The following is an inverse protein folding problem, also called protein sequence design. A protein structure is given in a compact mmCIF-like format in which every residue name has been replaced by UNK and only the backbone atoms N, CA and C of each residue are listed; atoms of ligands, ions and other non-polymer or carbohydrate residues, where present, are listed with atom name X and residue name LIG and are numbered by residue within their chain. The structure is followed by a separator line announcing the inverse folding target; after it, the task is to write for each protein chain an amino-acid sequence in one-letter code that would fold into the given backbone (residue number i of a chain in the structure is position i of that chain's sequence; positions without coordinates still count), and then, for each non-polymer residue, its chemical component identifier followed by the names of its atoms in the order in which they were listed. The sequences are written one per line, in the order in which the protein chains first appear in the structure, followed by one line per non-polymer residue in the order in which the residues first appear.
data_IF_299901689435
#
_entry.id   IF_299901689435
#
_cell.length_a   1.000
_cell.length_b   1.000
_cell.length_c   1.000
_cell.angle_alpha   90.00
_cell.angle_beta   90.00
_cell.angle_gamma   90.00
#
_symmetry.space_group_name_H-M   'P 1'
#
loop_
_entity.id
_entity.type
_entity.pdbx_description
1 polymer ?
#
# COMPACT_ATOMS: atom_id res chain seq x y z
N UNK A 1 -10.74 -20.80 7.30
CA UNK A 1 -9.81 -20.31 6.10
C UNK A 1 -9.04 -19.53 7.22
N UNK A 2 -8.05 -19.24 6.89
CA UNK A 2 -6.36 -18.40 7.46
C UNK A 2 -7.08 -17.23 7.28
N UNK A 3 -7.76 -16.49 7.73
CA UNK A 3 -7.56 -14.90 7.65
C UNK A 3 -6.15 -14.26 7.15
N UNK A 4 -5.84 -13.88 5.97
CA UNK A 4 -4.78 -12.76 5.05
C UNK A 4 -4.02 -13.80 4.26
N UNK A 5 -4.69 -14.66 3.70
CA UNK A 5 -3.86 -15.26 2.81
C UNK A 5 -3.84 -14.41 1.11
N UNK A 6 -4.69 -13.70 0.69
CA UNK A 6 -5.11 -12.65 -0.48
C UNK A 6 -4.60 -11.19 -0.02
N UNK A 7 -3.75 -10.43 -0.62
CA UNK A 7 -3.12 -9.32 0.01
C UNK A 7 -3.66 -8.15 -1.42
N UNK A 8 -4.09 -7.33 -1.03
CA UNK A 8 -4.45 -6.32 -2.39
C UNK A 8 -3.20 -5.20 -1.98
N UNK A 9 -2.94 -5.08 -3.44
CA UNK A 9 -1.66 -4.17 -4.28
C UNK A 9 -2.11 -3.19 -4.49
N UNK A 10 -3.31 -3.29 -4.47
CA UNK A 10 -4.70 -1.79 -4.71
C UNK A 10 -5.22 -2.19 -3.57
N UNK A 11 -5.56 -0.52 -2.64
CA UNK A 11 -6.21 -1.01 -1.90
C UNK A 11 -7.60 -0.88 -1.96
N UNK A 12 -8.58 -1.48 -1.57
CA UNK A 12 -10.26 -2.27 -1.52
C UNK A 12 -10.48 -0.53 -1.55
N UNK A 13 -10.41 0.27 -0.34
CA UNK A 13 -11.26 1.06 -0.75
C UNK A 13 -11.06 2.67 -1.62
N UNK A 14 -9.80 2.44 -2.36
CA UNK A 14 -9.82 2.72 -3.85
C UNK A 14 -10.48 2.77 -4.49
N UNK A 15 -10.54 1.37 -4.84
CA UNK A 15 -11.47 0.46 -5.66
C UNK A 15 -13.05 1.12 -5.80
N UNK A 16 -13.46 1.44 -4.76
CA UNK A 16 -14.89 1.59 -4.03
C UNK A 16 -15.14 3.10 -4.61
N UNK A 17 -14.52 4.17 -5.15
CA UNK A 17 -14.75 5.54 -5.40
C UNK A 17 -15.07 4.98 -7.03
N UNK A 18 -15.05 3.71 -7.58
CA UNK A 18 -15.40 4.06 -9.14
C UNK A 18 -16.49 3.13 -9.10
N UNK A 19 -17.32 2.07 -7.83
CA UNK A 19 -18.00 1.37 -7.25
C UNK A 19 -19.36 2.13 -7.01
N UNK A 20 -20.39 1.83 -8.31
CA UNK A 20 -21.74 2.27 -7.79
C UNK A 20 -22.66 1.55 -6.67
N UNK A 21 -22.33 0.57 -6.53
CA UNK A 21 -22.68 -0.31 -4.86
C UNK A 21 -22.09 -0.60 -4.17
N UNK A 22 -20.45 0.04 -4.16
CA UNK A 22 -19.55 -0.09 -3.27
C UNK A 22 -18.26 -1.53 -2.89
N UNK A 23 -19.67 -2.89 -3.78
CA UNK A 23 -19.05 -3.85 -3.72
C UNK A 23 -18.14 -4.71 -4.96
N UNK A 24 -18.68 -3.88 -6.04
CA UNK A 24 -18.25 -4.10 -7.73
C UNK A 24 -17.60 -3.12 -8.06
N UNK A 25 -16.91 -3.56 -9.60
CA UNK A 25 -16.53 -2.39 -10.21
C UNK A 25 -16.79 -3.08 -11.54
N UNK A 26 -16.61 -2.23 -12.69
CA UNK A 26 -16.26 -2.41 -14.30
C UNK A 26 -14.81 -3.06 -14.70
N UNK A 27 -14.55 -4.28 -15.07
CA UNK A 27 -13.32 -4.61 -15.65
C UNK A 27 -13.89 -4.68 -16.89
N UNK A 28 -12.14 -4.32 -17.21
CA UNK A 28 -12.04 -4.62 -19.05
C UNK A 28 -11.05 -4.97 -18.84
N UNK A 29 -10.85 -6.79 -19.38
CA UNK A 29 -9.72 -7.81 -19.53
C UNK A 29 -8.96 -7.54 -20.48
N UNK A 30 -7.79 -6.97 -20.58
CA UNK A 30 -7.13 -6.86 -21.68
C UNK A 30 -6.77 -8.24 -22.68
N UNK A 31 -6.88 -9.22 -22.08
CA UNK A 31 -5.84 -10.16 -22.58
C UNK A 31 -7.33 -11.19 -23.58
N UNK A 32 -8.81 -11.27 -22.82
CA UNK A 32 -9.77 -11.62 -23.79
C UNK A 32 -10.27 -10.58 -24.51
N UNK A 33 -10.14 -9.14 -24.16
CA UNK A 33 -10.78 -8.08 -24.95
C UNK A 33 -12.31 -8.11 -24.40
N UNK A 34 -12.81 -8.74 -23.18
CA UNK A 34 -14.29 -8.92 -22.77
C UNK A 34 -14.56 -8.01 -21.37
N UNK A 35 -15.53 -7.51 -21.28
CA UNK A 35 -16.05 -6.52 -20.70
C UNK A 35 -16.97 -7.28 -19.50
N UNK A 36 -16.70 -6.98 -17.86
CA UNK A 36 -17.45 -7.71 -16.87
C UNK A 36 -17.59 -6.54 -16.11
N UNK A 37 -19.21 -6.43 -15.94
CA UNK A 37 -19.42 -5.20 -15.58
C UNK A 37 -20.22 -5.62 -14.22
N UNK A 38 -19.98 -6.61 -13.30
CA UNK A 38 -19.97 -6.17 -11.87
C UNK A 38 -19.08 -7.34 -11.68
N UNK A 39 -17.31 -7.25 -11.38
CA UNK A 39 -16.28 -7.67 -10.87
C UNK A 39 -16.25 -7.07 -9.23
N UNK A 40 -16.06 -8.50 -8.59
CA UNK A 40 -16.35 -7.95 -6.70
C UNK A 40 -15.17 -7.48 -7.06
N UNK A 41 -15.08 -6.61 -5.81
CA UNK A 41 -13.67 -6.00 -5.33
C UNK A 41 -13.11 -7.06 -4.49
N UNK A 42 -13.52 -7.45 -4.16
CA UNK A 42 -12.67 -8.65 -3.24
C UNK A 42 -11.72 -9.22 -3.97
N UNK A 43 -12.07 -9.68 -5.49
CA UNK A 43 -10.97 -10.74 -6.03
C UNK A 43 -10.03 -9.88 -6.80
N UNK A 44 -9.93 -8.24 -6.70
CA UNK A 44 -8.99 -7.71 -8.03
C UNK A 44 -8.03 -6.88 -7.69
N UNK A 45 -6.91 -7.09 -7.89
CA UNK A 45 -5.74 -6.20 -7.90
C UNK A 45 -5.14 -6.66 -6.46
N UNK A 46 -5.38 -7.82 -5.75
CA UNK A 46 -4.99 -8.63 -4.95
C UNK A 46 -4.27 -9.70 -5.69
N UNK A 47 -3.23 -10.17 -4.73
CA UNK A 47 -2.44 -11.64 -5.05
C UNK A 47 -2.20 -12.22 -3.73
N UNK A 48 -2.19 -13.55 -3.68
CA UNK A 48 -1.90 -14.37 -2.33
C UNK A 48 -0.74 -14.14 -1.83
N UNK A 49 -0.34 -13.96 -0.52
CA UNK A 49 0.91 -13.88 0.66
C UNK A 49 1.82 -12.53 -0.08
N UNK A 50 1.29 -11.19 -0.55
CA UNK A 50 2.32 -10.84 -1.61
C UNK A 50 2.41 -9.83 -0.70
N UNK A 51 3.34 -10.01 0.42
CA UNK A 51 3.48 -9.35 1.64
C UNK A 51 4.46 -10.10 3.06
N UNK A 52 4.33 -11.61 2.55
CA UNK A 52 5.11 -12.14 3.14
C UNK A 52 3.90 -13.30 4.45
N UNK A 53 3.81 -13.33 5.37
CA UNK A 53 2.97 -14.57 6.44
C UNK A 53 2.77 -13.80 7.88
N UNK A 54 3.78 -12.94 7.92
CA UNK A 54 3.36 -12.43 9.50
C UNK A 54 2.42 -11.03 9.51
N UNK A 55 2.16 -10.64 9.05
CA UNK A 55 0.30 -9.75 9.45
C UNK A 55 1.35 -8.32 9.40
N UNK A 56 2.68 -8.40 9.54
CA UNK A 56 3.22 -6.71 10.35
C UNK A 56 2.92 -5.70 9.12
N UNK A 57 3.10 -6.09 7.78
CA UNK A 57 2.95 -4.85 6.71
C UNK A 57 1.42 -4.64 6.44
N UNK A 58 0.30 -5.52 6.88
CA UNK A 58 -0.84 -5.02 6.97
C UNK A 58 -1.73 -4.55 7.91
N UNK A 59 -0.59 -4.47 9.04
CA UNK A 59 -1.09 -3.60 10.09
C UNK A 59 -0.44 -2.17 10.03
N UNK A 60 0.42 -2.26 9.68
CA UNK A 60 0.96 -0.92 9.13
C UNK A 60 0.67 -0.17 8.44
N UNK A 61 0.28 -0.91 6.97
CA UNK A 61 -0.47 -0.52 5.70
C UNK A 61 -1.80 0.19 6.30
N UNK A 62 -2.58 -0.82 6.62
CA UNK A 62 -3.69 -0.42 7.06
C UNK A 62 -4.58 0.81 8.08
N UNK A 63 -3.06 1.12 8.97
CA UNK A 63 -3.27 2.73 9.20
C UNK A 63 -3.25 4.06 8.42
N UNK A 64 -2.10 4.21 7.03
CA UNK A 64 -1.99 4.71 6.44
C UNK A 64 -2.99 5.00 5.32
N UNK A 65 -3.57 3.86 4.65
CA UNK A 65 -5.04 3.69 4.22
C UNK A 65 -5.90 4.45 4.63
N UNK A 66 -6.44 3.97 5.90
CA UNK A 66 -7.71 4.94 6.34
C UNK A 66 -6.92 6.30 6.71
N UNK A 67 -5.95 6.90 7.02
CA UNK A 67 -5.71 8.40 7.12
C UNK A 67 -6.07 8.94 5.35
N UNK A 68 -5.11 7.91 4.54
CA UNK A 68 -5.28 8.74 3.10
C UNK A 68 -7.01 8.38 2.52
N UNK A 69 -7.73 7.31 2.57
CA UNK A 69 -9.05 7.53 2.75
C UNK A 69 -9.81 8.83 2.98
N UNK A 70 -9.85 9.18 4.05
CA UNK A 70 -10.12 10.04 5.09
C UNK A 70 -9.80 11.53 3.98
N UNK A 71 -9.00 11.73 3.30
CA UNK A 71 -8.15 12.43 3.00
C UNK A 71 -9.17 12.28 1.53
N UNK A 72 -8.98 11.72 0.41
CA UNK A 72 -9.75 11.59 -0.53
C UNK A 72 -10.92 11.53 -0.91
N UNK A 73 -11.91 11.06 0.51
CA UNK A 73 -13.17 11.16 0.58
C UNK A 73 -13.42 12.93 0.59
N UNK A 74 -13.04 13.34 1.77
CA UNK A 74 -12.85 14.79 1.65
C UNK A 74 -12.57 15.69 0.27
N UNK A 75 -11.53 15.55 -0.37
CA UNK A 75 -11.37 15.80 -1.92
C UNK A 75 -12.32 15.29 -2.50
N UNK A 76 -12.88 14.48 -2.78
CA UNK A 76 -13.82 14.25 -3.81
C UNK A 76 -15.65 14.58 -3.03
N UNK A 77 -15.57 15.22 -2.35
CA UNK A 77 -16.41 15.77 -1.47
C UNK A 77 -16.70 17.68 -1.92
N UNK A 78 -15.45 17.49 -1.93
CA UNK A 78 -14.99 19.46 -1.54
C UNK A 78 -14.42 19.35 -3.54
N UNK A 79 -13.87 18.78 -4.17
CA UNK A 79 -13.44 18.96 -5.77
C UNK A 79 -12.06 19.72 -5.32
N UNK A 80 -11.76 19.75 -4.20
CA UNK A 80 -10.28 20.39 -3.73
C UNK A 80 -9.39 19.75 -2.96
N UNK A 81 -7.99 19.77 -3.67
CA UNK A 81 -6.82 19.17 -3.08
C UNK A 81 -6.70 19.46 -1.98
N UNK A 82 -5.94 18.78 -0.61
CA UNK A 82 -5.39 19.55 0.77
C UNK A 82 -4.50 20.67 0.60
N UNK A 83 -4.45 21.36 1.15
CA UNK A 83 -3.49 22.66 1.22
C UNK A 83 -2.36 22.31 1.58
N UNK A 84 -1.26 22.55 0.68
CA UNK A 84 -0.05 22.65 0.97
C UNK A 84 0.39 22.72 1.96
N UNK A 85 1.50 21.24 2.25
CA UNK A 85 1.86 21.30 3.20
C UNK A 85 0.86 20.88 4.91
N UNK A 86 -0.45 20.90 4.59
CA UNK A 86 -0.78 20.38 5.42
C UNK A 86 -0.87 19.14 5.70
N UNK A 87 -1.58 18.47 7.35
CA UNK A 87 -1.01 17.14 7.58
C UNK A 87 -1.53 16.56 6.54
N UNK A 88 -2.92 17.00 6.06
CA UNK A 88 -3.65 16.05 4.77
C UNK A 88 -3.00 15.92 3.91
N UNK A 89 -2.68 16.82 3.24
CA UNK A 89 -1.00 16.68 2.08
C UNK A 89 -0.15 15.88 2.19
N UNK A 90 0.28 15.70 3.78
CA UNK A 90 1.28 14.59 4.28
C UNK A 90 1.20 13.34 4.30
N UNK A 91 -0.25 13.43 4.21
CA UNK A 91 -0.65 11.87 4.39
C UNK A 91 -0.75 11.49 2.93
N UNK A 92 -1.43 12.20 2.19
CA UNK A 92 -1.90 11.96 0.61
C UNK A 92 -0.53 11.66 0.09
N UNK A 93 0.84 12.21 0.16
CA UNK A 93 2.37 12.24 -0.29
C UNK A 93 2.92 10.95 0.37
N UNK A 94 2.66 10.93 1.99
CA UNK A 94 3.23 9.30 2.25
C UNK A 94 2.09 8.34 1.68
N UNK A 95 1.15 8.08 1.48
CA UNK A 95 0.18 7.59 0.25
C UNK A 95 0.65 7.13 -0.84
N UNK A 96 0.80 7.97 -1.54
CA UNK A 96 1.45 7.75 -2.71
C UNK A 96 2.65 7.28 -3.09
N UNK A 97 3.54 7.66 -2.15
CA UNK A 97 5.05 7.19 -2.04
C UNK A 97 4.74 5.43 -1.55
N UNK A 98 3.79 5.01 -1.01
CA UNK A 98 3.94 3.57 -0.75
C UNK A 98 3.01 2.99 -1.95
N UNK A 99 2.19 3.58 -2.43
CA UNK A 99 1.61 2.84 -3.85
C UNK A 99 2.61 2.58 -5.00
N UNK A 100 3.48 4.02 -5.07
CA UNK A 100 4.57 3.85 -6.06
C UNK A 100 5.25 2.74 -5.87
N UNK A 101 5.69 2.29 -4.48
CA UNK A 101 6.26 0.96 -4.42
C UNK A 101 5.82 -0.15 -4.28
N UNK A 102 4.53 -0.38 -4.37
CA UNK A 102 3.62 -1.63 -4.90
C UNK A 102 3.42 -1.84 -5.99
N UNK A 103 4.06 -1.20 -7.32
CA UNK A 103 3.60 -1.72 -8.13
C UNK A 103 4.49 -1.99 -9.32
N UNK A 104 4.61 -3.08 -9.89
CA UNK A 104 5.31 -3.98 -10.82
C UNK A 104 6.73 -4.72 -10.63
N UNK A 105 7.08 -4.09 -9.99
CA UNK A 105 8.96 -4.52 -9.86
C UNK A 105 9.13 -5.01 -8.53
N UNK A 106 8.21 -5.80 -7.46
CA UNK A 106 8.06 -5.63 -6.13
C UNK A 106 8.46 -7.15 -5.17
N UNK A 107 9.46 -7.94 -6.35
CA UNK A 107 9.89 -9.19 -5.60
C UNK A 107 11.26 -8.95 -4.75
N UNK A 108 11.71 -7.57 -5.34
CA UNK A 108 12.92 -7.60 -4.17
C UNK A 108 12.72 -6.17 -3.72
N UNK A 109 11.52 -5.58 -3.74
CA UNK A 109 11.27 -4.12 -3.39
C UNK A 109 10.59 -4.36 -1.86
N UNK A 110 10.56 -5.34 -0.86
CA UNK A 110 10.81 -5.36 0.25
C UNK A 110 11.42 -4.22 1.27
N UNK A 111 12.98 -4.80 1.14
CA UNK A 111 13.59 -3.68 1.95
C UNK A 111 13.47 -2.25 1.17
N UNK A 112 13.31 -1.76 -0.06
CA UNK A 112 13.51 -0.65 -0.67
C UNK A 112 12.31 -0.17 0.05
N UNK A 113 10.98 -0.71 0.32
CA UNK A 113 9.83 0.01 0.89
C UNK A 113 10.10 0.08 2.00
N UNK A 114 10.41 -0.49 3.05
CA UNK A 114 10.79 -0.20 4.00
C UNK A 114 11.99 1.07 4.46
N UNK A 115 13.13 0.70 3.83
CA UNK A 115 13.80 2.35 3.14
C UNK A 115 13.18 3.44 3.21
N UNK A 116 12.31 3.35 2.17
CA UNK A 116 11.65 4.60 2.31
C UNK A 116 10.47 4.61 2.96
N UNK A 117 9.71 4.26 3.23
CA UNK A 117 8.79 4.34 4.35
C UNK A 117 9.25 4.71 5.56
N UNK A 118 10.13 4.08 6.08
CA UNK A 118 11.10 4.37 7.18
C UNK A 118 11.54 5.30 7.35
N UNK A 119 12.24 5.98 6.24
CA UNK A 119 12.93 7.18 6.46
C UNK A 119 11.92 8.53 6.41
N UNK A 120 10.76 8.49 5.94
CA UNK A 120 9.93 9.36 6.00
C UNK A 120 9.25 9.56 7.45
N UNK A 121 9.03 8.31 7.48
CA UNK A 121 8.43 8.36 8.66
C UNK A 121 9.24 8.77 10.26
N UNK A 122 10.46 8.63 10.29
CA UNK A 122 11.32 9.04 10.97
C UNK A 122 11.58 10.84 10.82
N UNK A 123 11.27 11.50 9.28
CA UNK A 123 11.59 12.87 8.76
C UNK A 123 9.99 13.28 9.61
N UNK A 124 8.77 12.60 9.69
CA UNK A 124 7.85 13.18 10.27
C UNK A 124 8.01 13.19 12.06
N UNK A 125 8.88 12.37 12.64
CA UNK A 125 8.82 11.51 13.80
C UNK A 125 9.69 12.76 14.26
N UNK A 126 11.06 12.89 14.03
CA UNK A 126 12.48 13.79 14.17
C UNK A 126 12.25 15.12 14.15
N UNK A 127 12.73 15.94 15.50
CA UNK A 127 12.27 17.78 15.16
C UNK A 127 14.31 17.55 15.29
N UNK A 128 14.87 16.97 15.64
CA UNK A 128 16.69 16.92 15.89
C UNK A 128 17.70 17.59 14.07
N UNK A 129 17.85 18.25 14.10
CA UNK A 129 18.87 18.78 12.62
C UNK A 129 19.95 17.64 11.97
N UNK A 130 20.43 16.98 13.40
CA UNK A 130 21.32 16.48 13.33
C UNK A 130 20.98 14.59 13.27
N UNK A 131 19.52 14.23 13.75
CA UNK A 131 19.74 12.78 13.54
C UNK A 131 18.58 13.06 11.54
N UNK A 132 18.30 14.29 11.55
CA UNK A 132 17.24 14.23 9.98
C UNK A 132 18.68 14.09 8.91
N UNK A 133 19.67 14.83 9.26
CA UNK A 133 20.79 15.30 8.52
C UNK A 133 21.72 13.64 8.34
N UNK A 134 21.48 12.39 9.16
CA UNK A 134 22.19 11.48 9.11
C UNK A 134 21.28 10.34 7.88
N UNK A 135 19.86 10.88 8.01
CA UNK A 135 19.09 10.14 7.25
C UNK A 135 19.27 9.65 6.17
N UNK A 136 19.56 10.33 5.31
CA UNK A 136 19.60 9.59 4.05
C UNK A 136 20.40 8.86 3.76
N UNK A 137 21.92 8.76 4.75
CA UNK A 137 22.97 7.98 4.41
C UNK A 137 22.45 6.50 5.53
N UNK A 138 21.19 6.43 6.01
CA UNK A 138 21.12 5.24 6.58
C UNK A 138 20.00 4.28 6.01
N UNK A 139 20.49 3.12 5.70
CA UNK A 139 19.45 2.16 5.26
C UNK A 139 18.83 1.34 6.08
N UNK A 140 17.65 1.43 6.12
CA UNK A 140 17.05 0.81 7.01
C UNK A 140 16.04 -0.78 6.25
N UNK A 141 16.72 -2.01 6.90
CA UNK A 141 16.48 -3.13 6.21
C UNK A 141 14.83 -3.55 6.68
N UNK A 142 14.45 -3.91 6.05
CA UNK A 142 13.22 -4.83 5.94
C UNK A 142 13.79 -6.28 6.48
N UNK A 143 13.28 -6.88 7.81
CA UNK A 143 13.06 -7.77 8.31
C UNK A 143 12.55 -9.36 7.47
N UNK A 144 13.26 -9.64 6.11
CA UNK A 144 13.08 -10.79 5.13
C UNK A 144 12.62 -11.92 5.97
N UNK A 145 11.72 -12.47 7.09
CA UNK A 145 11.95 -13.62 7.22
C UNK A 145 11.84 -14.47 6.49
N UNK A 146 13.15 -15.76 6.90
CA UNK A 146 13.74 -16.12 5.66
C UNK A 146 12.42 -17.82 5.17
N UNK A 147 13.34 -17.83 3.71
CA UNK A 147 12.45 -19.42 3.11
C UNK A 147 13.01 -19.77 3.55
N UNK A 148 12.51 -20.47 4.53
CA UNK A 148 12.28 -22.17 5.55
C UNK A 148 12.68 -23.09 3.82
N UNK A 149 13.84 -23.32 3.87
CA UNK A 149 13.81 -24.66 2.58
C UNK A 149 12.78 -26.24 2.96
N UNK A 150 12.05 -25.95 2.63
CA UNK A 150 11.22 -27.77 2.74
C UNK A 150 12.12 -28.39 2.32
N UNK A 151 12.95 -30.04 3.19
CA UNK A 151 13.26 -31.07 3.28
C UNK A 151 12.10 -31.60 2.56
N UNK A 152 12.69 -31.71 1.31
CA UNK A 152 11.57 -32.61 0.31
C UNK A 152 11.82 -34.59 1.08
N UNK A 153 10.67 -34.63 1.25
CA UNK A 153 10.14 -36.32 1.24
C UNK A 153 11.26 -36.53 -0.35
N UNK A 154 11.80 -37.79 0.33
CA UNK A 154 12.13 -38.87 -0.40
C UNK A 154 13.36 -40.00 0.41
#
# INVERSE_FOLDING_TARGET
MPQNKSHHFVPQFLLRFFSVNGSSVGLYNLRSGRIVTGASLKHQACRDWFYGRDGKAEHALGQIEGGASSVLRRMIATGLPPKRYSDDHHVLATFLLIQSARTAQAAAAATEMANKVGKLMLRYTLTDPELLAVLDDLTIEGVVCGRGRNPTLS
#
